data_IF_425714576550
#
_entry.id   IF_425714576550
#
_cell.length_a   1.000
_cell.length_b   1.000
_cell.length_c   1.000
_cell.angle_alpha   90.00
_cell.angle_beta   90.00
_cell.angle_gamma   90.00
#
_symmetry.space_group_name_H-M   'P 1'
#
loop_
_entity.id
_entity.type
_entity.pdbx_description
1 polymer ?
#
# COMPACT_ATOMS: atom_id res chain seq x y z
N UNK A 1 -63.81 18.22 -45.38
CA UNK A 1 -62.00 18.41 -45.06
C UNK A 1 -61.59 17.67 -44.27
N UNK A 2 -60.99 16.32 -44.51
CA UNK A 2 -60.95 15.57 -42.89
C UNK A 2 -59.54 15.74 -42.25
N UNK A 3 -59.40 16.35 -41.41
CA UNK A 3 -58.00 16.31 -40.40
C UNK A 3 -57.72 15.38 -40.87
N UNK A 4 -56.58 14.22 -41.40
CA UNK A 4 -55.67 13.12 -40.80
C UNK A 4 -55.30 13.20 -39.10
N UNK A 5 -55.55 13.02 -38.62
CA UNK A 5 -55.22 12.02 -37.34
C UNK A 5 -53.80 11.66 -37.22
N UNK A 6 -52.28 11.78 -37.21
CA UNK A 6 -51.22 11.54 -36.45
C UNK A 6 -51.01 10.77 -35.46
N UNK A 7 -51.31 9.63 -35.08
CA UNK A 7 -50.52 9.19 -33.71
C UNK A 7 -49.33 8.90 -33.99
N UNK A 8 -48.82 9.61 -32.48
CA UNK A 8 -47.56 9.69 -32.15
C UNK A 8 -47.94 9.27 -30.57
N UNK A 9 -48.14 7.19 -30.49
CA UNK A 9 -47.79 6.84 -29.53
C UNK A 9 -46.04 6.46 -29.10
N UNK A 10 -45.75 7.17 -27.80
CA UNK A 10 -44.77 6.26 -27.06
C UNK A 10 -43.79 6.32 -27.65
N UNK A 11 -42.93 7.66 -27.04
CA UNK A 11 -41.41 7.62 -26.21
C UNK A 11 -41.82 8.15 -25.01
N UNK A 12 -41.91 6.65 -24.10
CA UNK A 12 -41.80 7.23 -22.49
C UNK A 12 -40.97 8.64 -22.11
N UNK A 13 -41.16 9.38 -21.66
CA UNK A 13 -40.32 10.39 -20.65
C UNK A 13 -39.63 9.31 -19.28
N UNK A 14 -38.69 8.84 -19.93
CA UNK A 14 -38.04 7.97 -19.04
C UNK A 14 -37.17 9.15 -18.13
N UNK A 15 -37.80 8.89 -16.34
CA UNK A 15 -37.05 9.70 -15.28
C UNK A 15 -35.76 9.59 -15.47
N UNK A 16 -35.17 10.71 -14.76
CA UNK A 16 -33.69 10.69 -14.67
C UNK A 16 -33.38 9.28 -13.26
N UNK A 17 -32.14 8.36 -13.59
CA UNK A 17 -32.55 7.15 -12.91
C UNK A 17 -32.41 7.39 -11.80
N UNK A 18 -33.00 7.36 -11.00
CA UNK A 18 -32.95 7.10 -8.96
C UNK A 18 -32.04 6.30 -8.71
N UNK A 19 -31.24 7.11 -7.88
CA UNK A 19 -29.97 6.74 -7.28
C UNK A 19 -30.01 5.18 -6.69
N UNK A 20 -30.39 4.41 -7.30
CA UNK A 20 -30.26 2.79 -7.15
C UNK A 20 -30.15 2.18 -8.38
N UNK A 21 -28.65 1.96 -9.02
CA UNK A 21 -28.43 0.96 -9.95
C UNK A 21 -26.79 1.47 -10.52
N UNK A 22 -25.91 2.16 -9.27
CA UNK A 22 -24.61 2.29 -9.51
C UNK A 22 -23.96 0.44 -9.21
N UNK A 23 -23.80 -0.54 -9.64
CA UNK A 23 -23.01 -1.59 -8.95
C UNK A 23 -22.16 -1.18 -8.40
N UNK A 24 -22.13 -1.12 -7.08
CA UNK A 24 -20.78 -0.84 -6.34
C UNK A 24 -19.77 -2.02 -7.17
N UNK A 25 -19.97 -2.74 -7.69
CA UNK A 25 -18.70 -4.05 -8.67
C UNK A 25 -18.33 -2.92 -9.88
N UNK A 26 -18.95 -1.64 -10.22
CA UNK A 26 -18.62 -0.90 -11.20
C UNK A 26 -17.94 0.79 -10.33
N UNK A 27 -18.04 0.59 -9.17
CA UNK A 27 -17.07 1.15 -8.69
C UNK A 27 -15.74 0.54 -8.22
N UNK A 28 -16.11 -0.44 -7.86
CA UNK A 28 -14.54 -1.64 -7.65
C UNK A 28 -14.36 -2.12 -8.83
N UNK A 29 -14.46 -1.29 -10.17
CA UNK A 29 -14.23 -1.94 -11.50
C UNK A 29 -13.26 -0.91 -11.17
N UNK A 30 -11.87 -1.19 -10.95
CA UNK A 30 -10.40 -1.60 -10.85
C UNK A 30 -9.90 -0.09 -11.49
N UNK A 31 -9.03 -0.08 -10.44
CA UNK A 31 -7.61 1.08 -10.89
C UNK A 31 -7.17 0.07 -11.83
N UNK A 32 -6.74 0.02 -12.76
CA UNK A 32 -6.09 -0.66 -13.84
C UNK A 32 -5.02 -1.52 -13.39
N UNK A 33 -4.51 -2.26 -14.11
CA UNK A 33 -3.10 -2.82 -13.74
C UNK A 33 -2.37 -1.84 -13.97
N UNK A 34 -2.10 -0.86 -15.13
CA UNK A 34 -1.59 -0.08 -15.07
C UNK A 34 -1.43 0.73 -14.11
N UNK A 35 -2.54 1.45 -13.29
CA UNK A 35 -2.44 2.13 -11.75
C UNK A 35 -1.28 1.64 -10.83
N UNK A 36 -1.15 0.22 -10.79
CA UNK A 36 -0.50 -0.25 -9.84
C UNK A 36 1.07 -0.27 -10.32
N UNK A 37 0.94 -0.61 -11.55
CA UNK A 37 2.82 -0.65 -11.93
C UNK A 37 2.60 1.09 -11.88
N UNK A 38 2.16 1.94 -12.12
CA UNK A 38 2.97 3.13 -12.09
C UNK A 38 2.94 3.79 -10.59
N UNK A 39 1.93 3.05 -9.66
CA UNK A 39 2.16 3.80 -8.20
C UNK A 39 3.26 2.87 -7.58
N UNK A 40 3.61 1.93 -8.03
CA UNK A 40 5.08 0.92 -7.54
C UNK A 40 6.19 1.26 -8.16
N UNK A 41 6.09 1.93 -9.26
CA UNK A 41 7.37 2.43 -10.01
C UNK A 41 7.65 3.54 -9.20
N UNK A 42 6.68 5.03 -8.90
CA UNK A 42 7.13 6.01 -8.19
C UNK A 42 7.53 5.81 -6.91
N UNK A 43 7.31 4.62 -6.20
CA UNK A 43 7.39 4.19 -4.52
C UNK A 43 8.35 3.44 -4.88
N UNK A 44 8.82 3.15 -6.00
CA UNK A 44 10.29 2.35 -6.17
C UNK A 44 11.79 3.56 -6.02
N UNK A 45 11.12 4.69 -6.41
CA UNK A 45 12.31 5.44 -7.55
C UNK A 45 13.30 5.76 -6.35
N UNK A 46 12.99 5.93 -5.13
CA UNK A 46 13.77 6.17 -4.23
C UNK A 46 14.23 5.26 -3.14
N UNK A 47 15.54 4.49 -4.12
CA UNK A 47 15.98 3.70 -3.11
C UNK A 47 17.31 4.03 -2.93
N UNK A 48 17.75 4.25 -1.69
CA UNK A 48 19.36 4.28 -1.41
C UNK A 48 19.89 3.06 -1.28
N UNK A 49 20.84 2.37 -1.75
CA UNK A 49 21.13 0.99 -1.70
C UNK A 49 22.00 0.43 -1.06
N UNK A 50 22.72 1.10 -0.06
CA UNK A 50 23.87 0.30 0.45
C UNK A 50 23.95 -0.04 2.34
N UNK A 51 22.78 0.14 2.85
CA UNK A 51 22.60 -0.24 4.30
C UNK A 51 21.29 -0.75 4.88
N UNK A 52 21.22 -2.09 4.83
CA UNK A 52 20.50 -3.30 4.97
C UNK A 52 20.67 -3.89 5.98
N UNK A 53 19.52 -3.71 7.10
CA UNK A 53 19.63 -4.08 8.73
C UNK A 53 20.11 -5.83 8.55
N UNK A 54 21.05 -6.41 9.45
CA UNK A 54 21.60 -7.86 8.92
C UNK A 54 20.88 -8.58 10.36
N UNK A 55 19.91 -9.49 10.25
CA UNK A 55 19.61 -10.22 11.18
C UNK A 55 20.48 -11.02 11.86
N UNK A 56 20.55 -11.33 13.12
CA UNK A 56 21.16 -12.44 14.13
C UNK A 56 20.12 -13.18 14.73
N UNK A 57 20.45 -14.86 14.56
CA UNK A 57 21.76 -14.73 13.61
C UNK A 57 21.99 -15.02 12.42
N UNK A 58 22.54 -14.65 11.89
CA UNK A 58 23.22 -14.56 10.01
C UNK A 58 22.54 -15.21 9.22
N UNK A 59 21.83 -14.76 8.27
CA UNK A 59 21.37 -15.82 7.37
C UNK A 59 21.55 -16.89 6.87
N UNK A 60 21.40 -18.08 6.69
CA UNK A 60 22.13 -18.60 5.37
C UNK A 60 21.81 -18.71 4.17
N UNK A 61 22.77 -18.52 3.04
CA UNK A 61 22.51 -18.49 1.42
C UNK A 61 21.51 -19.85 1.18
N UNK A 62 21.01 -19.28 -0.02
CA UNK A 62 20.86 -17.87 -0.63
C UNK A 62 20.09 -16.79 0.01
N UNK A 63 20.71 -15.35 -0.15
CA UNK A 63 19.84 -14.56 0.86
C UNK A 63 19.30 -13.43 -0.20
N UNK A 64 18.75 -12.84 -0.16
CA UNK A 64 18.28 -11.59 -0.97
C UNK A 64 17.92 -10.28 0.04
N UNK A 65 17.72 -9.17 -0.20
CA UNK A 65 16.78 -8.21 0.23
C UNK A 65 15.51 -8.00 -0.01
N UNK A 66 14.95 -7.82 1.30
CA UNK A 66 13.58 -7.65 2.18
C UNK A 66 13.27 -6.30 2.32
N UNK A 67 11.63 -5.85 1.83
CA UNK A 67 11.60 -4.67 2.62
C UNK A 67 10.33 -5.05 3.40
N UNK A 68 10.52 -5.29 4.69
CA UNK A 68 9.41 -5.68 5.56
C UNK A 68 8.17 -5.02 5.40
N UNK A 69 8.03 -3.83 4.97
CA UNK A 69 6.52 -2.86 4.19
C UNK A 69 6.96 -3.45 2.89
N UNK A 70 6.32 -4.30 1.60
CA UNK A 70 6.37 -4.68 0.91
C UNK A 70 5.88 -3.65 0.02
N UNK A 71 6.31 -2.61 -1.04
CA UNK A 71 6.16 -1.92 -1.93
C UNK A 71 4.51 -2.01 -2.59
N UNK A 72 4.79 -3.08 -2.69
CA UNK A 72 3.47 -3.82 -3.28
C UNK A 72 2.08 -3.77 -1.84
N UNK A 73 2.13 -4.19 -0.81
CA UNK A 73 1.30 -4.00 0.34
C UNK A 73 1.14 -2.52 0.45
N UNK A 74 2.15 -2.01 0.51
CA UNK A 74 1.60 0.09 0.88
C UNK A 74 0.94 0.40 -0.19
N UNK A 75 0.92 -0.35 -1.68
CA UNK A 75 0.24 0.16 -3.38
C UNK A 75 -0.94 -0.23 -2.58
N UNK A 76 -1.34 -1.31 -1.99
CA UNK A 76 -2.56 -2.06 -1.68
C UNK A 76 -2.87 -1.39 -0.84
N UNK A 77 -2.25 -0.79 0.15
CA UNK A 77 -3.11 0.05 1.72
C UNK A 77 -3.26 1.16 1.19
N UNK A 78 -2.27 2.20 0.52
CA UNK A 78 -3.12 3.25 0.00
C UNK A 78 -3.59 3.87 -1.26
N UNK A 79 -4.20 2.72 -1.59
CA UNK A 79 -5.86 3.27 -2.85
C UNK A 79 -6.83 3.47 -2.30
N UNK A 80 -7.62 2.76 -1.52
CA UNK A 80 -8.45 3.27 -0.89
C UNK A 80 -8.03 4.90 -0.18
N UNK A 81 -7.02 5.10 0.21
CA UNK A 81 -6.94 6.30 0.79
C UNK A 81 -7.07 7.53 -0.43
N UNK A 82 -6.25 7.19 -1.29
CA UNK A 82 -6.28 7.94 -2.56
C UNK A 82 -6.87 8.50 -3.22
N UNK A 83 -7.97 7.27 -3.49
CA UNK A 83 -9.26 7.39 -4.70
C UNK A 83 -9.19 7.05 -5.90
N UNK A 84 -9.94 7.29 -7.10
CA UNK A 84 -9.78 6.95 -8.21
C UNK A 84 -9.07 8.06 -9.08
N UNK A 85 -9.52 9.64 -8.37
CA UNK A 85 -8.70 10.48 -8.96
C UNK A 85 -7.15 10.69 -8.18
N UNK A 86 -6.47 9.83 -8.23
CA UNK A 86 -4.91 9.25 -7.43
C UNK A 86 -4.08 10.32 -8.60
N UNK A 87 -4.01 10.59 -9.58
CA UNK A 87 -3.39 11.28 -10.69
C UNK A 87 -3.43 12.69 -10.10
N UNK A 88 -4.51 13.39 -9.86
CA UNK A 88 -4.38 14.77 -9.54
C UNK A 88 -4.03 15.15 -8.28
N UNK A 89 -3.64 14.12 -7.40
CA UNK A 89 -2.45 14.24 -6.27
C UNK A 89 -1.44 14.73 -6.36
N UNK A 90 -0.50 15.61 -5.39
CA UNK A 90 0.53 16.26 -5.76
C UNK A 90 1.53 15.14 -5.67
N UNK A 91 2.95 14.72 -6.57
CA UNK A 91 3.78 13.68 -6.77
C UNK A 91 4.63 13.95 -5.61
N UNK A 92 4.97 14.60 -4.88
CA UNK A 92 5.58 15.35 -3.67
C UNK A 92 4.97 14.20 -2.65
N UNK A 93 3.68 13.83 -2.65
CA UNK A 93 3.07 13.07 -1.20
C UNK A 93 3.65 11.48 -1.55
N UNK A 94 3.62 11.07 -2.75
CA UNK A 94 4.35 10.14 -3.06
C UNK A 94 5.81 10.10 -2.88
N UNK A 95 6.55 10.89 -3.00
CA UNK A 95 7.90 10.75 -2.98
C UNK A 95 8.39 10.77 -1.45
N UNK A 96 7.36 11.43 -0.72
CA UNK A 96 7.85 11.65 0.58
C UNK A 96 7.71 10.15 1.27
N UNK A 97 6.19 9.33 1.15
CA UNK A 97 6.22 8.46 1.04
C UNK A 97 7.54 6.82 0.90
N UNK A 98 7.72 7.24 -0.19
CA UNK A 98 8.76 6.29 -1.01
C UNK A 98 10.18 6.99 -0.40
N UNK A 99 10.62 7.76 0.44
CA UNK A 99 11.73 7.99 1.00
C UNK A 99 11.43 7.34 2.51
N UNK A 100 10.46 6.74 2.73
CA UNK A 100 10.24 6.06 4.39
C UNK A 100 10.04 4.49 3.67
N UNK A 101 9.73 3.97 2.78
CA UNK A 101 9.22 2.94 2.07
C UNK A 101 10.40 1.50 1.71
N UNK A 102 11.70 2.84 1.15
CA UNK A 102 12.63 2.45 1.13
C UNK A 102 13.95 2.78 2.21
N UNK A 103 13.46 3.03 2.97
CA UNK A 103 14.55 3.67 4.11
C UNK A 103 15.20 1.81 4.32
N UNK A 104 16.27 2.61 5.15
CA UNK A 104 17.13 1.01 5.58
C UNK A 104 16.37 0.30 6.94
N UNK A 105 15.41 1.01 7.95
CA UNK A 105 14.49 0.85 9.11
C UNK A 105 13.64 -0.71 8.62
N UNK A 106 13.17 -0.73 6.81
CA UNK A 106 12.47 -1.37 6.45
C UNK A 106 13.30 -2.50 6.16
N UNK A 107 14.41 -2.43 5.88
CA UNK A 107 15.29 -3.24 4.81
C UNK A 107 15.93 -4.28 5.43
N UNK A 108 15.75 -5.60 5.22
CA UNK A 108 16.60 -6.64 6.35
C UNK A 108 17.49 -7.40 4.71
N UNK A 109 18.79 -8.26 5.38
CA UNK A 109 19.00 -9.79 4.59
C UNK A 109 18.40 -10.86 5.12
N UNK A 110 17.32 -11.33 4.50
CA UNK A 110 17.26 -12.76 4.79
C UNK A 110 17.23 -13.80 3.29
N UNK A 111 16.60 -15.32 4.12
CA UNK A 111 16.99 -16.38 3.16
C UNK A 111 15.63 -16.08 2.01
N UNK A 112 15.99 -16.24 0.97
CA UNK A 112 15.30 -16.53 -0.67
C UNK A 112 13.54 -17.05 0.02
N UNK A 113 13.76 -18.11 0.60
CA UNK A 113 12.96 -18.83 1.00
C UNK A 113 11.70 -18.28 1.86
N UNK A 114 12.37 -17.48 2.91
CA UNK A 114 11.84 -16.60 4.18
C UNK A 114 11.20 -15.32 3.22
N UNK A 115 11.51 -14.96 2.17
CA UNK A 115 11.09 -14.02 1.58
C UNK A 115 10.11 -14.19 0.74
N UNK A 116 9.82 -15.49 -0.30
CA UNK A 116 9.36 -15.92 -1.04
C UNK A 116 7.40 -16.62 -0.12
N UNK A 117 8.36 -16.92 0.85
CA UNK A 117 6.96 -17.05 1.93
C UNK A 117 6.04 -15.67 2.46
N UNK A 118 7.03 -14.64 2.85
CA UNK A 118 6.60 -13.78 3.37
C UNK A 118 5.31 -12.77 1.97
N UNK A 119 5.67 -12.71 0.96
CA UNK A 119 5.19 -12.06 -0.06
C UNK A 119 3.87 -12.82 -0.33
N UNK A 120 3.56 -13.99 0.04
CA UNK A 120 2.39 -14.49 -0.21
C UNK A 120 1.61 -14.42 1.40
N UNK A 121 2.03 -13.82 2.35
CA UNK A 121 0.86 -13.38 3.28
C UNK A 121 0.66 -12.10 2.61
N UNK A 122 -1.17 -11.65 3.05
CA UNK A 122 -1.79 -11.01 3.06
C UNK A 122 -1.46 -9.88 4.14
N UNK A 123 -1.51 -8.35 4.02
CA UNK A 123 -0.41 -7.71 5.06
C UNK A 123 -1.74 -7.32 6.44
N UNK A 124 -3.19 -7.63 6.24
CA UNK A 124 -3.98 -7.82 6.97
C UNK A 124 -3.57 -8.68 8.08
N UNK A 125 -3.23 -10.09 7.95
CA UNK A 125 -2.51 -11.37 8.74
C UNK A 125 -1.51 -10.74 9.63
N UNK A 126 -0.74 -10.33 9.04
CA UNK A 126 0.73 -9.56 9.65
C UNK A 126 0.41 -9.80 11.30
N UNK A 127 -0.31 -9.30 11.82
CA UNK A 127 -0.31 -9.13 13.28
C UNK A 127 -0.76 -10.69 14.22
N UNK A 128 -1.33 -11.18 13.46
CA UNK A 128 -1.77 -12.91 13.51
C UNK A 128 -1.00 -13.41 12.83
N UNK A 129 -0.25 -13.80 11.81
CA UNK A 129 0.99 -14.75 11.28
C UNK A 129 1.98 -15.28 12.13
N UNK A 130 2.17 -16.47 12.08
CA UNK A 130 2.97 -16.94 12.80
C UNK A 130 4.93 -16.78 11.97
N UNK A 131 4.87 -16.85 11.24
CA UNK A 131 5.56 -16.87 10.55
C UNK A 131 6.03 -15.03 10.46
N UNK A 132 5.25 -14.08 10.41
CA UNK A 132 5.64 -12.36 10.45
C UNK A 132 5.74 -12.29 11.99
N UNK A 133 5.43 -13.10 12.70
CA UNK A 133 5.49 -12.75 14.56
C UNK A 133 7.05 -13.18 14.69
N UNK A 134 7.25 -14.31 14.54
CA UNK A 134 8.56 -15.16 14.39
C UNK A 134 9.75 -14.21 13.58
N UNK A 135 9.34 -13.28 12.68
CA UNK A 135 10.41 -12.25 12.15
C UNK A 135 10.41 -11.25 13.28
N UNK A 136 9.24 -10.80 13.36
CA UNK A 136 9.73 -9.57 13.94
C UNK A 136 10.30 -9.77 15.43
N UNK A 137 10.15 -10.96 16.55
CA UNK A 137 11.23 -11.15 17.57
C UNK A 137 12.80 -11.69 16.71
N UNK A 138 13.33 -11.46 15.52
CA UNK A 138 14.26 -11.80 14.72
C UNK A 138 15.23 -10.22 15.81
N UNK A 139 16.55 -10.69 16.17
CA UNK A 139 17.35 -9.78 16.34
C UNK A 139 17.87 -8.89 15.07
N UNK A 140 18.74 -7.68 15.10
CA UNK A 140 19.59 -7.19 14.04
C UNK A 140 20.73 -7.14 14.73
N UNK A 141 22.00 -6.79 14.09
CA UNK A 141 23.09 -6.98 14.42
C UNK A 141 23.07 -5.84 15.47
N UNK A 142 22.70 -4.41 15.28
CA UNK A 142 22.40 -3.58 16.28
C UNK A 142 21.97 -4.19 17.66
N UNK A 143 21.35 -4.78 17.93
CA UNK A 143 20.78 -5.72 19.27
C UNK A 143 19.51 -5.37 19.64
N UNK A 144 18.80 -4.44 18.99
CA UNK A 144 17.47 -4.34 18.81
C UNK A 144 16.82 -5.68 17.78
N UNK A 145 15.08 -5.61 17.98
CA UNK A 145 14.21 -6.63 17.03
C UNK A 145 14.08 -5.92 15.77
N UNK A 146 13.49 -7.11 14.75
CA UNK A 146 13.23 -6.21 13.44
C UNK A 146 11.66 -5.14 13.95
N UNK A 147 10.75 -6.01 14.66
CA UNK A 147 9.86 -5.14 15.61
C UNK A 147 10.49 -3.69 15.85
N UNK A 148 11.19 -3.68 16.81
CA UNK A 148 11.69 -2.26 16.95
C UNK A 148 12.24 -1.41 15.99
N UNK A 149 12.85 -2.08 15.06
CA UNK A 149 12.77 -1.27 13.65
C UNK A 149 12.22 -0.76 12.79
N UNK A 150 11.20 -1.74 12.44
CA UNK A 150 9.81 -1.19 11.65
C UNK A 150 8.87 -0.29 12.31
N UNK A 151 8.59 -0.28 13.73
CA UNK A 151 7.92 0.16 14.54
C UNK A 151 8.30 1.80 14.47
N UNK A 152 9.33 1.57 14.81
CA UNK A 152 10.26 3.05 14.66
C UNK A 152 9.95 3.35 13.50
N UNK A 153 9.90 2.86 12.19
CA UNK A 153 10.10 3.54 11.17
C UNK A 153 8.10 4.20 10.75
N UNK A 154 7.38 3.25 11.23
CA UNK A 154 5.91 3.56 11.08
C UNK A 154 5.53 4.40 12.05
N UNK A 155 6.19 4.79 13.35
CA UNK A 155 5.93 5.62 14.19
C UNK A 155 6.90 7.28 13.80
N UNK A 156 7.77 7.28 13.09
CA UNK A 156 8.21 8.25 12.58
C UNK A 156 7.07 8.76 11.55
N UNK A 157 6.78 7.49 10.10
CA UNK A 157 5.98 8.14 9.60
C UNK A 157 4.70 9.04 9.79
N UNK A 158 4.13 8.26 11.03
CA UNK A 158 2.70 8.79 11.52
C UNK A 158 3.48 10.35 12.21
N UNK A 159 3.96 10.42 12.44
CA UNK A 159 4.87 11.69 13.24
C UNK A 159 5.15 12.98 12.44
N UNK A 160 5.32 12.32 11.05
CA UNK A 160 5.88 13.15 9.97
C UNK A 160 5.37 14.85 9.72
N UNK A 161 6.59 15.31 9.98
CA UNK A 161 5.89 17.00 9.84
C UNK A 161 6.32 17.40 8.41
N UNK A 162 5.77 17.58 6.81
CA UNK A 162 6.40 18.32 5.71
C UNK A 162 4.99 18.87 5.30
N UNK A 163 5.71 19.92 4.38
CA UNK A 163 4.70 20.14 3.45
C UNK A 163 3.81 19.03 2.23
N UNK A 164 4.32 17.87 2.05
CA UNK A 164 3.84 16.87 1.70
C UNK A 164 3.75 15.35 2.48
N UNK A 165 3.31 15.41 3.88
CA UNK A 165 3.25 14.40 4.55
C UNK A 165 2.40 13.85 4.87
N UNK A 166 1.00 13.81 3.97
CA UNK A 166 -0.06 13.56 4.41
C UNK A 166 -0.38 12.40 4.23
N UNK A 167 0.05 11.65 2.84
CA UNK A 167 -0.26 10.60 2.71
C UNK A 167 0.78 9.95 3.42
N UNK A 168 2.30 10.10 3.98
CA UNK A 168 2.97 9.03 4.69
C UNK A 168 2.83 9.25 6.17
N UNK A 169 2.16 9.89 6.88
CA UNK A 169 1.19 10.17 8.27
C UNK A 169 0.17 9.41 8.22
N UNK A 170 -0.64 8.97 7.24
CA UNK A 170 -1.47 8.51 7.11
C UNK A 170 -1.29 6.84 6.52
N UNK A 171 0.26 6.35 6.26
CA UNK A 171 0.29 5.21 6.18
C UNK A 171 0.45 4.66 7.07
N UNK A 172 1.82 5.71 7.97
CA UNK A 172 2.17 5.41 9.36
C UNK A 172 1.18 5.38 10.31
N UNK A 173 -0.34 5.73 10.51
CA UNK A 173 -1.19 5.58 11.55
C UNK A 173 -1.56 4.23 11.24
N UNK A 174 -1.63 3.90 10.14
CA UNK A 174 -2.89 2.22 9.35
C UNK A 174 -1.40 1.43 9.43
N UNK A 175 -0.35 1.68 9.65
CA UNK A 175 0.58 0.57 9.75
C UNK A 175 0.57 0.31 11.28
N UNK A 176 0.91 1.15 12.22
CA UNK A 176 0.51 1.44 13.77
C UNK A 176 -0.79 0.22 13.89
N UNK A 177 -1.99 0.76 13.60
CA UNK A 177 -3.51 0.59 14.16
C UNK A 177 -3.60 -1.11 13.61
N UNK A 178 -3.00 -1.56 12.45
CA UNK A 178 -2.81 -2.79 11.99
C UNK A 178 -1.93 -4.01 13.12
N UNK A 179 -0.68 -3.18 13.53
CA UNK A 179 0.21 -3.80 14.27
C UNK A 179 -0.50 -3.52 15.61
N UNK A 180 -0.58 -2.68 16.21
CA UNK A 180 -1.35 -2.86 17.15
C UNK A 180 -0.06 -1.78 18.22
N UNK A 181 0.22 -1.08 17.39
CA UNK A 181 1.50 -0.28 18.10
C UNK A 181 1.18 1.00 18.23
#
# INVERSE_FOLDING_TARGET
MSLQLLNLTEKGFEPPPTSKDINQADIDKKMSDDDNAELNAIIRVHFKSSDFNILNPPATPPVEIDHFWEVQHIVQLIKPMIGENWYERRIGDFMDLSTFVNEHRNMFQITQADNQHKKNIPLEDYPNDLFIRTYLDRRLQSGITVEDSVRALAEAMRDRVSEYSELTRRVGRELCDLMGW
#
